data_IF_984773710497
#
_entry.id   IF_984773710497
#
_cell.length_a   1.000
_cell.length_b   1.000
_cell.length_c   1.000
_cell.angle_alpha   90.00
_cell.angle_beta   90.00
_cell.angle_gamma   90.00
#
_symmetry.space_group_name_H-M   'P 1'
#
loop_
_entity.id
_entity.type
_entity.pdbx_description
1 polymer ?
#
# COMPACT_ATOMS: atom_id res chain seq x y z
N UNK A 1 15.65 -11.49 11.53
CA UNK A 1 14.65 -10.61 12.00
C UNK A 1 14.04 -10.23 10.59
N UNK A 2 13.02 -9.14 10.18
CA UNK A 2 12.50 -9.24 9.22
C UNK A 2 12.98 -9.31 7.88
N UNK A 3 12.84 -9.79 6.90
CA UNK A 3 13.73 -9.91 5.74
C UNK A 3 12.75 -9.14 4.70
N UNK A 4 11.40 -9.18 4.61
CA UNK A 4 10.47 -8.76 3.30
C UNK A 4 9.39 -7.54 4.61
N UNK A 5 9.74 -6.67 4.21
CA UNK A 5 8.27 -5.14 4.25
C UNK A 5 7.95 -5.14 3.07
N UNK A 6 6.28 -5.69 3.76
CA UNK A 6 5.75 -4.85 2.62
C UNK A 6 4.94 -4.03 3.33
N UNK A 7 4.99 -2.72 2.60
CA UNK A 7 4.73 -1.22 2.34
C UNK A 7 3.36 -1.01 1.37
N UNK A 8 2.04 -0.72 2.21
CA UNK A 8 1.07 -0.39 0.89
C UNK A 8 0.50 0.73 1.14
N UNK A 9 0.88 1.49 -0.13
CA UNK A 9 0.43 3.23 -0.36
C UNK A 9 -0.87 3.11 -1.17
N UNK A 10 -1.61 4.53 -0.75
CA UNK A 10 -3.02 4.89 -1.81
C UNK A 10 -2.29 5.78 -2.35
N UNK A 11 -0.95 6.52 -3.04
CA UNK A 11 -0.88 7.39 -3.50
C UNK A 11 -0.66 8.68 -2.29
N UNK A 12 -1.48 8.58 -1.36
CA UNK A 12 -1.86 9.60 -0.87
C UNK A 12 -0.44 10.44 -0.27
N UNK A 13 -0.35 12.02 0.36
CA UNK A 13 0.67 12.40 0.84
C UNK A 13 0.45 11.66 2.52
N UNK A 14 -0.70 11.22 2.78
CA UNK A 14 -0.79 10.62 4.10
C UNK A 14 0.01 9.19 4.36
N UNK A 15 -0.01 8.35 3.26
CA UNK A 15 1.02 7.08 2.81
C UNK A 15 2.71 7.77 3.05
N UNK A 16 3.59 8.83 2.95
CA UNK A 16 4.15 9.06 2.88
C UNK A 16 5.05 8.72 3.90
N UNK A 17 4.96 8.88 5.49
CA UNK A 17 5.28 8.80 6.15
C UNK A 17 5.80 7.28 6.72
N UNK A 18 4.57 6.60 6.26
CA UNK A 18 5.04 4.98 6.18
C UNK A 18 5.77 4.48 5.23
N UNK A 19 5.79 5.11 4.31
CA UNK A 19 6.58 4.89 3.11
C UNK A 19 8.03 4.92 3.62
N UNK A 20 8.34 6.37 3.93
CA UNK A 20 9.97 6.25 4.59
C UNK A 20 10.22 5.77 5.76
N UNK A 21 9.12 5.21 6.50
CA UNK A 21 9.94 4.24 7.75
C UNK A 21 9.51 2.97 7.20
N UNK A 22 9.20 2.17 6.32
CA UNK A 22 9.31 1.39 5.80
C UNK A 22 10.85 1.25 5.28
N UNK A 23 11.09 1.97 4.40
CA UNK A 23 12.53 2.07 3.62
C UNK A 23 13.64 2.65 4.62
N UNK A 24 13.66 3.72 5.64
CA UNK A 24 14.69 3.48 6.83
C UNK A 24 14.44 2.34 7.45
N UNK A 25 13.89 1.78 7.84
CA UNK A 25 13.84 0.28 8.27
C UNK A 25 14.13 -0.97 7.49
N UNK A 26 13.80 -0.89 6.53
CA UNK A 26 14.63 -2.04 6.04
C UNK A 26 16.05 -1.88 5.65
N UNK A 27 16.26 -0.45 5.30
CA UNK A 27 18.01 -0.20 5.27
C UNK A 27 18.92 -0.72 6.59
N UNK A 28 18.36 0.14 7.58
CA UNK A 28 18.56 -0.55 8.97
C UNK A 28 19.09 -2.03 9.62
N UNK A 29 17.83 -2.99 8.69
CA UNK A 29 17.69 -4.24 8.92
C UNK A 29 18.68 -5.01 8.05
N UNK A 30 18.83 -4.79 6.47
CA UNK A 30 19.21 -5.27 5.38
C UNK A 30 17.86 -6.18 5.17
N UNK A 31 16.66 -5.45 5.09
CA UNK A 31 15.85 -5.97 4.48
C UNK A 31 15.70 -5.32 3.22
N UNK A 32 14.51 -6.41 2.39
CA UNK A 32 14.05 -6.15 0.76
C UNK A 32 12.41 -5.69 1.60
N UNK A 33 12.10 -4.85 0.46
CA UNK A 33 10.38 -3.57 0.09
C UNK A 33 9.96 -4.42 -0.69
N UNK A 34 8.68 -4.86 -0.90
CA UNK A 34 7.55 -5.09 -1.56
C UNK A 34 6.47 -3.72 -1.50
N UNK A 35 6.20 -2.72 -2.37
CA UNK A 35 5.45 -1.53 -2.38
C UNK A 35 4.30 -2.17 -3.63
N UNK A 36 3.35 -2.01 -2.43
CA UNK A 36 1.60 -2.34 -3.23
C UNK A 36 1.03 -1.07 -3.12
N UNK A 37 0.39 -1.17 -4.48
CA UNK A 37 -1.05 -0.23 -4.52
C UNK A 37 -1.84 -1.32 -5.01
N UNK A 38 -2.73 -0.82 -4.17
CA UNK A 38 -4.07 -1.55 -4.47
C UNK A 38 -5.65 -1.04 -4.99
N UNK A 39 -5.97 -1.19 -6.45
CA UNK A 39 -6.93 -0.12 -7.02
C UNK A 39 -8.20 -1.01 -6.34
N UNK A 40 -9.08 -0.18 -5.85
CA UNK A 40 -10.19 -0.38 -5.18
C UNK A 40 -10.86 -0.53 -5.94
N UNK A 41 -12.04 -1.68 -6.15
CA UNK A 41 -12.77 -2.24 -7.09
C UNK A 41 -14.10 -1.71 -6.92
N UNK A 42 -14.03 -0.97 -5.75
CA UNK A 42 -15.49 -0.51 -5.30
C UNK A 42 -15.43 1.25 -5.99
N UNK A 43 -14.40 1.52 -5.91
CA UNK A 43 -14.18 2.69 -6.71
C UNK A 43 -14.51 2.70 -8.17
N UNK A 44 -13.56 1.72 -8.59
CA UNK A 44 -13.94 1.76 -9.87
C UNK A 44 -14.81 1.70 -10.61
N UNK A 45 -15.90 0.70 -9.52
CA UNK A 45 -17.35 0.43 -9.89
C UNK A 45 -18.35 1.84 -9.53
N UNK A 46 -18.05 2.91 -8.78
CA UNK A 46 -18.51 3.82 -9.01
C UNK A 46 -18.45 4.85 -9.68
N UNK A 47 -17.15 4.92 -10.12
CA UNK A 47 -17.27 5.55 -11.13
C UNK A 47 -17.95 4.93 -12.58
N UNK A 48 -17.91 3.93 -12.85
CA UNK A 48 -18.45 3.56 -13.90
C UNK A 48 -19.75 3.71 -14.07
N UNK A 49 -20.57 3.22 -12.46
CA UNK A 49 -21.84 3.50 -12.04
C UNK A 49 -22.94 4.60 -12.33
N UNK A 50 -22.05 5.77 -11.38
CA UNK A 50 -22.38 6.66 -11.09
C UNK A 50 -22.09 8.29 -12.11
N UNK A 51 -21.05 8.21 -12.27
CA UNK A 51 -20.31 8.91 -13.14
C UNK A 51 -20.32 8.83 -14.95
N UNK A 52 -21.15 7.29 -15.23
CA UNK A 52 -21.08 7.14 -16.67
C UNK A 52 -19.28 7.01 -17.06
N UNK A 53 -18.74 6.74 -16.36
CA UNK A 53 -17.03 6.25 -17.06
C UNK A 53 -17.24 5.36 -17.75
N UNK A 54 -16.25 5.48 -18.61
CA UNK A 54 -15.66 3.51 -19.29
C UNK A 54 -15.25 2.86 -18.08
N UNK A 55 -14.90 1.61 -18.08
CA UNK A 55 -14.74 0.75 -17.32
C UNK A 55 -12.80 0.65 -17.67
N UNK A 56 -12.72 0.56 -18.81
CA UNK A 56 -11.24 0.65 -19.04
C UNK A 56 -10.50 1.67 -19.00
N UNK A 57 -10.86 3.06 -19.23
CA UNK A 57 -10.26 4.18 -19.16
C UNK A 57 -10.14 4.46 -17.32
N UNK A 58 -11.53 3.74 -16.57
CA UNK A 58 -11.14 4.30 -15.30
C UNK A 58 -9.97 3.41 -14.75
N UNK A 59 -9.77 2.57 -14.97
CA UNK A 59 -8.64 1.04 -14.95
C UNK A 59 -7.61 1.41 -15.68
N UNK A 60 -7.52 1.99 -17.08
CA UNK A 60 -5.80 2.54 -16.90
C UNK A 60 -5.30 3.97 -16.28
N UNK A 61 -6.59 4.75 -15.27
CA UNK A 61 -5.86 5.82 -14.88
C UNK A 61 -5.58 5.18 -13.85
N UNK A 62 -6.20 4.54 -13.08
CA UNK A 62 -6.07 4.29 -11.53
C UNK A 62 -4.73 3.43 -11.64
N UNK A 63 -4.43 2.39 -13.06
CA UNK A 63 -3.27 1.78 -12.59
C UNK A 63 -1.83 2.37 -13.01
N UNK A 64 -2.32 3.36 -13.85
CA UNK A 64 -1.15 4.51 -13.88
C UNK A 64 -0.46 5.42 -12.58
N UNK A 65 -1.73 5.80 -11.95
CA UNK A 65 -1.54 6.08 -10.72
C UNK A 65 -0.97 5.27 -9.41
N UNK A 66 -1.58 4.26 -9.84
CA UNK A 66 -0.55 3.15 -8.68
C UNK A 66 0.96 2.84 -9.14
N UNK A 67 1.14 2.85 -10.25
CA UNK A 67 2.24 2.47 -10.78
C UNK A 67 3.63 3.71 -10.06
N UNK A 68 3.01 5.19 -10.57
CA UNK A 68 3.66 6.00 -10.41
C UNK A 68 4.05 6.32 -8.91
N UNK A 69 2.75 6.14 -8.14
CA UNK A 69 3.54 5.66 -6.20
C UNK A 69 4.00 4.53 -6.23
N UNK A 70 4.17 3.72 -6.53
CA UNK A 70 4.87 2.28 -6.14
C UNK A 70 6.52 2.62 -6.65
N UNK A 71 6.37 3.17 -7.80
CA UNK A 71 7.47 3.61 -8.68
C UNK A 71 8.72 4.91 -7.75
N UNK A 72 7.81 5.59 -7.23
CA UNK A 72 8.46 6.76 -6.09
C UNK A 72 8.90 5.47 -5.18
N UNK A 73 8.20 5.02 -4.53
CA UNK A 73 8.75 4.01 -3.39
C UNK A 73 9.92 3.14 -3.65
N UNK A 74 10.16 2.51 -5.00
CA UNK A 74 11.37 2.25 -5.65
C UNK A 74 12.38 3.25 -6.00
N UNK A 75 12.29 4.32 -6.02
CA UNK A 75 13.50 5.55 -6.58
C UNK A 75 13.66 5.72 -5.13
N UNK A 76 12.88 5.91 -3.79
CA UNK A 76 13.59 5.82 -2.18
C UNK A 76 14.33 4.74 -2.17
N UNK A 77 13.65 3.52 -2.39
CA UNK A 77 14.17 2.67 -2.09
C UNK A 77 15.82 2.72 -2.70
N UNK A 78 15.90 3.16 -3.87
CA UNK A 78 17.91 2.73 -5.06
C UNK A 78 18.52 3.87 -4.32
N UNK A 79 17.86 5.08 -3.81
CA UNK A 79 18.76 5.99 -3.60
C UNK A 79 19.04 5.59 -1.84
N UNK A 80 18.45 4.85 -1.13
CA UNK A 80 19.23 4.15 0.27
C UNK A 80 19.59 2.61 -0.20
N UNK A 81 19.93 2.75 -1.01
CA UNK A 81 20.00 0.42 -1.34
C UNK A 81 19.56 -0.56 -0.65
N UNK A 82 18.59 -0.06 -1.12
CA UNK A 82 17.06 -1.32 -0.63
C UNK A 82 16.42 -1.72 -1.58
N UNK A 83 16.61 -3.10 -1.88
CA UNK A 83 15.96 -3.58 -3.06
C UNK A 83 14.21 -3.24 -2.81
N UNK A 84 13.87 -2.92 -3.77
CA UNK A 84 12.12 -2.74 -3.96
C UNK A 84 11.45 -3.50 -5.17
N UNK A 85 10.56 -4.47 -4.77
CA UNK A 85 9.85 -4.61 -6.02
C UNK A 85 8.60 -3.97 -5.87
N UNK A 86 7.76 -3.75 -7.07
CA UNK A 86 6.30 -3.20 -7.04
C UNK A 86 5.39 -3.69 -7.48
N UNK A 87 4.20 -3.82 -6.66
CA UNK A 87 3.22 -4.25 -7.55
C UNK A 87 2.04 -3.49 -7.27
N UNK A 88 0.94 -3.92 -8.06
CA UNK A 88 -0.07 -2.66 -8.53
C UNK A 88 -1.03 -4.21 -8.47
N UNK A 89 -2.46 -4.03 -7.93
CA UNK A 89 -3.22 -5.13 -7.90
C UNK A 89 -4.81 -4.18 -7.64
N UNK A 90 -5.58 -5.32 -8.57
CA UNK A 90 -6.92 -4.30 -8.11
C UNK A 90 -7.89 -5.06 -7.11
N UNK A 91 -8.70 -5.27 -6.70
CA UNK A 91 -9.24 -5.65 -5.66
C UNK A 91 -10.50 -4.96 -4.22
N UNK A 92 -10.29 -6.06 -3.38
CA UNK A 92 -10.47 -5.44 -1.97
C UNK A 92 -9.15 -4.75 -1.16
N UNK A 93 -9.22 -4.04 -0.99
CA UNK A 93 -7.87 -2.87 -0.06
C UNK A 93 -6.89 -3.89 0.95
N UNK A 94 -7.93 -4.40 1.87
CA UNK A 94 -7.62 -4.90 3.13
C UNK A 94 -7.00 -6.12 2.83
N UNK A 95 -7.96 -6.96 2.23
CA UNK A 95 -7.90 -8.44 1.55
C UNK A 95 -6.76 -8.66 0.89
N UNK A 96 -6.51 -7.96 0.04
CA UNK A 96 -5.28 -7.51 -1.04
C UNK A 96 -3.98 -7.91 -0.52
N UNK A 97 -4.13 -6.59 0.90
CA UNK A 97 -2.67 -6.30 1.47
C UNK A 97 -2.12 -7.66 2.11
N UNK A 98 -3.37 -8.18 2.77
CA UNK A 98 -2.87 -9.67 3.20
C UNK A 98 -2.73 -10.78 2.82
N UNK A 99 -3.36 -10.80 1.72
CA UNK A 99 -3.45 -11.93 0.50
C UNK A 99 -1.76 -12.10 -0.44
N UNK A 100 -1.42 -10.56 -1.04
CA UNK A 100 -0.19 -10.64 -1.07
C UNK A 100 1.06 -10.53 -0.13
N UNK A 101 0.69 -10.02 1.28
CA UNK A 101 2.17 -10.30 2.16
C UNK A 101 2.02 -12.07 2.10
N UNK A 102 1.07 -12.68 2.39
CA UNK A 102 0.80 -13.95 2.11
C UNK A 102 1.96 -14.95 0.78
N UNK A 103 1.48 -14.00 0.04
CA UNK A 103 1.98 -14.71 -0.99
C UNK A 103 3.49 -14.59 -1.73
N UNK A 104 4.07 -13.64 -0.86
CA UNK A 104 4.83 -12.92 -1.59
C UNK A 104 6.22 -13.13 -0.06
N UNK A 105 5.45 -13.67 1.02
CA UNK A 105 6.17 -14.33 2.21
C UNK A 105 6.50 -12.99 2.75
N UNK A 106 5.96 -12.11 3.37
CA UNK A 106 6.64 -10.91 3.76
C UNK A 106 5.99 -10.83 5.38
N UNK A 107 6.94 -10.53 5.79
CA UNK A 107 6.96 -11.10 7.60
C UNK A 107 6.96 -9.96 8.47
N UNK A 108 6.88 -8.28 7.48
CA UNK A 108 6.32 -7.61 8.19
C UNK A 108 5.38 -6.60 7.22
N UNK A 109 4.13 -6.15 7.60
CA UNK A 109 3.04 -5.55 7.03
C UNK A 109 3.56 -3.76 7.61
N UNK A 110 3.74 -2.55 6.74
CA UNK A 110 4.01 -1.18 6.83
C UNK A 110 2.69 -0.54 6.55
N UNK A 111 2.01 -0.07 7.07
CA UNK A 111 1.00 0.99 6.94
C UNK A 111 0.69 2.34 7.34
N UNK A 112 -0.06 3.63 6.58
CA UNK A 112 -0.05 4.90 7.46
C UNK A 112 -1.25 4.27 7.96
N UNK A 113 -1.49 5.56 9.24
CA UNK A 113 -2.85 5.00 10.27
C UNK A 113 -3.86 5.06 9.06
N UNK A 114 -4.26 6.37 8.01
CA UNK A 114 -5.37 6.82 7.29
C UNK A 114 -4.94 7.28 6.23
N UNK A 115 -6.18 6.30 5.59
CA UNK A 115 -5.95 6.59 3.85
C UNK A 115 -6.56 8.03 3.12
N UNK A 116 -6.94 7.90 2.07
CA UNK A 116 -7.20 9.17 1.42
C UNK A 116 -8.20 9.71 2.05
N UNK A 117 -8.73 8.99 2.58
CA UNK A 117 -10.14 9.23 3.25
C UNK A 117 -10.48 10.56 4.41
N UNK A 118 -9.05 10.45 5.10
CA UNK A 118 -8.48 11.75 5.84
C UNK A 118 -9.66 11.68 6.85
N UNK A 119 -10.12 10.60 7.89
CA UNK A 119 -10.37 10.72 9.23
C UNK A 119 -9.35 11.14 10.19
N UNK A 120 -10.41 11.41 10.83
CA UNK A 120 -10.06 11.93 11.82
C UNK A 120 -9.13 11.55 12.75
N UNK A 121 -7.73 12.43 13.22
CA UNK A 121 -6.54 11.79 13.62
C UNK A 121 -6.66 10.98 15.00
N UNK A 122 -7.96 10.91 15.46
CA UNK A 122 -8.36 10.05 17.22
C UNK A 122 -8.50 8.65 16.12
N UNK A 123 -8.61 8.79 15.05
CA UNK A 123 -9.20 6.72 14.58
C UNK A 123 -8.33 6.68 13.83
N UNK A 124 -8.54 5.52 13.75
CA UNK A 124 -7.86 4.40 12.66
C UNK A 124 -8.60 3.84 11.43
N UNK A 125 -8.06 4.34 10.06
CA UNK A 125 -8.42 4.07 9.28
C UNK A 125 -9.27 2.66 8.85
N UNK A 126 -10.54 2.66 8.27
CA UNK A 126 -10.97 1.12 7.70
C UNK A 126 -10.23 0.00 7.09
N UNK A 127 -9.24 0.29 6.39
CA UNK A 127 -8.67 -0.69 5.84
C UNK A 127 -7.38 -0.94 6.61
N UNK A 128 -6.69 -0.27 7.40
CA UNK A 128 -6.08 -0.45 8.23
C UNK A 128 -6.23 -1.12 9.66
N UNK A 129 -7.67 -1.60 9.86
CA UNK A 129 -8.49 -2.21 11.33
C UNK A 129 -8.46 -3.09 10.49
N UNK A 130 -8.60 -3.36 9.12
CA UNK A 130 -9.03 -4.89 9.18
C UNK A 130 -7.73 -5.35 8.61
N UNK A 131 -6.87 -4.77 8.18
CA UNK A 131 -5.54 -5.46 7.87
C UNK A 131 -5.27 -6.51 9.37
N UNK A 132 -5.30 -5.17 10.30
CA UNK A 132 -4.49 -5.28 11.83
C UNK A 132 -5.43 -6.92 12.36
N UNK A 133 -7.01 -7.16 12.31
CA UNK A 133 -7.77 -8.19 12.29
C UNK A 133 -7.07 -9.59 11.26
N UNK A 134 -6.98 -9.30 10.41
CA UNK A 134 -6.64 -10.49 9.45
C UNK A 134 -5.55 -11.25 9.09
N UNK A 135 -4.30 -10.25 9.41
CA UNK A 135 -2.98 -10.05 9.08
C UNK A 135 -2.01 -11.52 10.56
N UNK A 136 -1.72 -12.56 9.50
CA UNK A 136 -1.13 -13.27 10.26
C UNK A 136 0.60 -12.77 10.45
N UNK A 137 0.77 -11.71 10.44
CA UNK A 137 2.43 -11.49 10.46
C UNK A 137 2.20 -9.90 11.47
N UNK A 138 2.88 -9.12 12.21
CA UNK A 138 3.52 -8.39 12.76
C UNK A 138 2.46 -7.14 11.32
N UNK A 139 2.01 -5.93 12.08
CA UNK A 139 1.76 -4.82 11.18
C UNK A 139 2.49 -3.42 12.10
N UNK A 140 3.07 -2.52 11.55
CA UNK A 140 3.34 -1.52 12.20
C UNK A 140 2.51 -0.39 11.53
N UNK A 141 2.45 0.27 12.17
CA UNK A 141 1.36 1.37 12.12
C UNK A 141 2.00 2.65 11.72
N UNK A 142 1.72 3.71 11.20
CA UNK A 142 2.92 4.80 11.27
C UNK A 142 1.74 5.95 11.16
N UNK A 143 1.76 6.85 11.97
CA UNK A 143 0.94 8.18 11.90
C UNK A 143 1.16 9.56 11.40
#
# INVERSE_FOLDING_TARGET
MYKRILVATDGSSKSAMATKSAIELAKAIGAEVIALNVINEVTVASAVSQLGSDRKDVEARLQAAGQKAVDGIKSMGDAAGVPVTTMVRQGAPAQMVVDVAAAEKADLIVMGSHGESGMSKLLIGSVVQKVLYWATVPVLVVR
#
